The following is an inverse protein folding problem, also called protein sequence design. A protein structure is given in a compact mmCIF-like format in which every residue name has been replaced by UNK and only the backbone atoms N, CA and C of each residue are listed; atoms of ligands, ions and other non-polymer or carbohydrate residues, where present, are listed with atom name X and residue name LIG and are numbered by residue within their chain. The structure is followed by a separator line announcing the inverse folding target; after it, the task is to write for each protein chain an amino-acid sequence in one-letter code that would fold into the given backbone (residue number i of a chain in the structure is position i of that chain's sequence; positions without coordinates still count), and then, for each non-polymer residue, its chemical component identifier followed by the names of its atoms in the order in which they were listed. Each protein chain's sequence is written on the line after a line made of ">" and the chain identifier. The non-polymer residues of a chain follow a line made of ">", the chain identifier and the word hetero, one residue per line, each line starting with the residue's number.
data_IF_436837877018
#
_entry.id   IF_436837877018
#
_cell.length_a   1.000
_cell.length_b   1.000
_cell.length_c   1.000
_cell.angle_alpha   90.00
_cell.angle_beta   90.00
_cell.angle_gamma   90.00
#
_symmetry.space_group_name_H-M   'P 1'
#
loop_
_entity.id
_entity.type
_entity.pdbx_description
1 polymer ?
#
# COMPACT_ATOMS: atom_id res chain seq x y z
N UNK A 1 24.44 -8.99 21.27
CA UNK A 1 23.31 -9.06 19.54
C UNK A 1 23.53 -7.51 19.28
N UNK A 2 24.59 -7.16 18.30
CA UNK A 2 24.63 -5.85 18.00
C UNK A 2 23.68 -5.32 17.12
N UNK A 3 23.21 -4.57 17.30
CA UNK A 3 22.24 -3.63 16.76
C UNK A 3 22.56 -3.20 15.02
N UNK A 4 22.74 -3.44 14.15
CA UNK A 4 23.26 -3.28 12.72
C UNK A 4 22.53 -1.66 12.49
N UNK A 5 23.47 -0.76 12.91
CA UNK A 5 22.97 0.29 11.98
C UNK A 5 22.45 0.92 11.03
N UNK A 6 21.25 0.45 10.84
CA UNK A 6 20.89 0.65 9.69
C UNK A 6 21.04 1.67 8.66
N UNK A 7 22.06 1.92 8.44
CA UNK A 7 22.64 3.28 6.85
C UNK A 7 21.25 3.48 6.55
N UNK A 8 20.92 5.42 6.14
CA UNK A 8 20.10 5.51 5.23
C UNK A 8 20.33 4.94 3.64
N UNK A 9 19.65 4.44 2.79
CA UNK A 9 19.95 3.75 1.49
C UNK A 9 20.53 5.46 0.87
N UNK A 10 21.74 5.12 0.03
CA UNK A 10 21.74 6.23 -0.89
C UNK A 10 21.05 5.53 -1.94
N UNK A 11 20.58 6.69 -2.31
CA UNK A 11 19.04 6.82 -3.48
C UNK A 11 19.35 7.33 -4.17
N UNK A 12 19.95 7.09 -5.32
CA UNK A 12 20.32 7.39 -6.73
C UNK A 12 18.79 8.34 -7.11
N UNK A 13 18.89 9.32 -7.74
CA UNK A 13 17.83 10.01 -8.62
C UNK A 13 18.06 10.59 -10.26
N UNK A 14 19.85 10.22 -10.03
CA UNK A 14 19.94 11.04 -11.23
C UNK A 14 20.21 9.93 -12.88
N UNK A 15 19.38 8.57 -13.01
CA UNK A 15 19.47 7.53 -13.59
C UNK A 15 18.93 7.78 -14.75
N UNK A 16 20.09 7.40 -15.95
CA UNK A 16 19.61 8.13 -17.15
C UNK A 16 19.02 6.78 -17.54
N UNK A 17 18.42 6.93 -18.91
CA UNK A 17 17.71 6.33 -19.95
C UNK A 17 18.49 4.80 -20.39
N UNK A 18 19.35 5.22 -20.67
CA UNK A 18 20.17 3.66 -20.98
C UNK A 18 20.89 2.72 -19.90
N UNK A 19 20.92 3.65 -18.39
CA UNK A 19 21.34 2.70 -17.21
C UNK A 19 20.42 2.30 -17.45
N UNK A 20 18.63 2.19 -17.20
CA UNK A 20 17.67 1.68 -16.59
C UNK A 20 17.55 0.59 -17.69
N UNK A 21 17.65 0.24 -19.08
CA UNK A 21 17.80 0.07 -20.34
C UNK A 21 18.48 -1.39 -19.84
N UNK A 22 19.50 -1.08 -20.01
CA UNK A 22 21.14 -2.09 -19.14
C UNK A 22 20.37 -2.89 -17.92
N UNK A 23 19.84 -2.55 -17.05
CA UNK A 23 19.74 -3.09 -16.24
C UNK A 23 18.18 -3.99 -16.36
N UNK A 24 17.46 -3.62 -17.27
CA UNK A 24 15.89 -4.34 -17.40
C UNK A 24 16.79 -5.51 -18.80
N UNK A 25 17.90 -5.13 -19.55
CA UNK A 25 18.09 -6.33 -20.22
C UNK A 25 19.47 -7.37 -19.62
N UNK A 26 19.47 -6.90 -18.56
CA UNK A 26 20.47 -8.08 -17.92
C UNK A 26 19.45 -10.07 -17.98
N UNK A 27 20.04 -10.73 -17.77
CA UNK A 27 19.22 -12.47 -17.56
C UNK A 27 19.00 -11.89 -16.10
N UNK A 28 18.14 -12.64 -16.12
CA UNK A 28 17.04 -12.74 -15.02
C UNK A 28 17.74 -13.22 -13.86
N UNK A 29 18.39 -13.95 -13.88
CA UNK A 29 19.25 -14.89 -12.80
C UNK A 29 20.05 -13.75 -11.74
N UNK A 30 21.15 -12.96 -13.12
CA UNK A 30 21.37 -11.58 -12.50
C UNK A 30 20.93 -10.36 -12.19
N UNK A 31 19.91 -10.07 -12.37
CA UNK A 31 18.91 -9.25 -12.12
C UNK A 31 18.46 -9.57 -10.38
N UNK A 32 18.28 -10.62 -10.53
CA UNK A 32 17.82 -10.86 -8.95
C UNK A 32 18.65 -11.19 -8.03
N UNK A 33 20.17 -11.69 -8.65
CA UNK A 33 21.15 -11.31 -7.63
C UNK A 33 21.73 -9.70 -7.55
N UNK A 34 21.61 -9.46 -8.16
CA UNK A 34 21.80 -7.72 -7.79
C UNK A 34 20.93 -6.56 -6.70
N UNK A 35 19.59 -7.34 -7.16
CA UNK A 35 18.44 -7.12 -6.69
C UNK A 35 18.26 -7.52 -4.63
N UNK A 36 18.84 -8.72 -5.11
CA UNK A 36 19.30 -9.53 -3.04
C UNK A 36 20.74 -8.62 -2.92
N UNK A 37 21.35 -8.41 -3.47
CA UNK A 37 22.24 -7.99 -2.39
C UNK A 37 22.32 -6.81 -2.30
N UNK A 38 21.38 -5.77 -2.85
CA UNK A 38 21.14 -4.60 -2.28
C UNK A 38 19.82 -4.57 -1.02
N UNK A 39 19.26 -5.33 -1.92
CA UNK A 39 17.91 -5.76 -0.46
C UNK A 39 18.92 -5.98 0.92
N UNK A 40 19.60 -6.96 1.35
CA UNK A 40 20.32 -7.58 1.95
C UNK A 40 20.99 -6.59 2.42
N UNK A 41 21.71 -5.56 1.98
CA UNK A 41 22.75 -4.14 2.35
C UNK A 41 21.82 -3.07 3.23
N UNK A 42 20.84 -2.99 2.97
CA UNK A 42 19.86 -2.26 3.32
C UNK A 42 18.50 -2.99 4.26
N UNK A 43 18.42 -3.96 4.13
CA UNK A 43 16.78 -4.78 4.95
C UNK A 43 17.29 -5.83 5.16
N UNK A 44 16.70 -6.72 6.53
CA UNK A 44 16.77 -7.92 7.15
C UNK A 44 16.36 -8.64 5.93
N UNK A 45 16.98 -9.64 5.05
CA UNK A 45 16.34 -10.68 3.90
C UNK A 45 15.18 -11.57 4.67
N UNK A 46 15.23 -11.67 6.12
CA UNK A 46 14.09 -12.58 6.58
C UNK A 46 12.72 -12.10 6.92
N UNK A 47 12.94 -10.50 7.21
CA UNK A 47 11.51 -9.95 7.31
C UNK A 47 10.71 -9.87 5.86
N UNK A 48 9.74 -10.46 6.34
CA UNK A 48 8.34 -10.00 5.30
C UNK A 48 7.49 -9.09 5.69
N UNK A 49 6.84 -7.84 5.44
CA UNK A 49 5.76 -7.16 5.58
C UNK A 49 4.29 -8.08 5.54
N UNK A 50 3.35 -8.02 6.11
CA UNK A 50 2.66 -8.75 5.77
C UNK A 50 1.08 -7.35 5.89
N UNK A 51 0.63 -7.20 4.86
CA UNK A 51 -0.06 -5.51 4.61
C UNK A 51 -1.49 -6.68 4.26
N UNK A 52 -2.83 -6.18 5.10
CA UNK A 52 -3.92 -6.07 5.11
C UNK A 52 -4.74 -5.27 4.19
N UNK A 53 -5.53 -5.15 2.86
CA UNK A 53 -6.32 -3.99 2.45
C UNK A 53 -7.88 -4.18 2.86
N UNK A 54 -8.37 -3.25 3.22
CA UNK A 54 -9.59 -2.99 3.59
C UNK A 54 -10.13 -1.90 2.40
N UNK A 55 -11.46 -2.20 1.54
CA UNK A 55 -12.36 -1.18 0.87
C UNK A 55 -12.77 -0.21 1.98
N UNK A 56 -12.41 0.59 2.26
CA UNK A 56 -13.95 1.65 3.21
C UNK A 56 -14.42 2.57 2.28
N UNK A 57 -14.41 2.21 1.34
CA UNK A 57 -15.83 3.03 0.42
C UNK A 57 -15.69 2.11 -0.89
N UNK A 58 -16.68 0.97 -1.25
CA UNK A 58 -17.07 0.24 -2.52
C UNK A 58 -18.30 1.13 -3.33
N UNK A 59 -17.61 0.89 -4.83
CA UNK A 59 -18.37 1.18 -5.70
C UNK A 59 -18.55 2.61 -5.83
N UNK A 60 -19.48 2.74 -7.13
CA UNK A 60 -19.84 4.05 -7.81
C UNK A 60 -18.85 5.27 -7.68
N UNK A 61 -17.34 4.66 -7.96
CA UNK A 61 -16.33 5.57 -8.50
C UNK A 61 -17.15 5.88 -9.66
N UNK A 62 -16.67 7.87 -10.00
CA UNK A 62 -16.88 8.26 -11.50
C UNK A 62 -16.11 7.78 -12.40
N UNK A 63 -15.07 7.54 -12.36
CA UNK A 63 -14.09 7.40 -13.31
C UNK A 63 -14.22 6.27 -14.56
N UNK A 64 -13.97 5.75 -15.56
CA UNK A 64 -14.11 5.06 -16.19
C UNK A 64 -12.84 4.43 -16.86
N UNK A 65 -12.17 3.93 -15.61
CA UNK A 65 -11.09 2.69 -15.94
C UNK A 65 -11.91 1.98 -16.58
N UNK A 66 -11.31 1.18 -17.94
CA UNK A 66 -11.71 -0.01 -18.38
C UNK A 66 -11.85 -1.34 -17.80
N UNK A 67 -11.24 -1.27 -16.50
CA UNK A 67 -10.99 -2.57 -15.86
C UNK A 67 -11.33 -3.22 -14.68
N UNK A 68 -12.03 -1.57 -14.04
CA UNK A 68 -11.88 -1.18 -12.81
C UNK A 68 -13.91 -1.62 -12.52
N UNK A 69 -13.89 -2.62 -11.51
CA UNK A 69 -15.38 -2.86 -11.20
C UNK A 69 -15.96 -2.08 -10.40
N UNK A 70 -14.78 -1.15 -9.28
CA UNK A 70 -15.64 0.21 -8.85
C UNK A 70 -16.27 1.62 -9.32
N UNK A 71 -16.24 1.63 -10.88
CA UNK A 71 -16.59 2.34 -11.92
C UNK A 71 -18.26 2.32 -11.67
N UNK A 72 -18.93 3.41 -11.55
CA UNK A 72 -20.26 3.45 -11.70
C UNK A 72 -20.83 3.34 -13.07
N UNK A 73 -20.14 3.43 -13.99
CA UNK A 73 -20.13 3.46 -15.49
C UNK A 73 -20.14 2.19 -15.93
N UNK A 74 -19.81 1.11 -15.00
CA UNK A 74 -19.68 -0.29 -15.91
C UNK A 74 -21.50 -1.25 -15.77
N UNK A 75 -21.82 -2.18 -16.63
CA UNK A 75 -22.65 -2.78 -16.15
C UNK A 75 -22.72 -3.81 -15.18
N UNK A 76 -21.57 -4.47 -15.15
CA UNK A 76 -21.00 -4.99 -14.28
C UNK A 76 -20.07 -4.78 -12.77
N UNK A 77 -20.44 -3.11 -12.50
CA UNK A 77 -19.95 -2.87 -10.61
C UNK A 77 -20.68 -3.24 -10.22
N UNK A 78 -19.63 -3.00 -9.16
CA UNK A 78 -19.55 -3.84 -7.58
C UNK A 78 -20.96 -2.16 -7.38
N UNK A 79 -21.67 -2.64 -6.46
CA UNK A 79 -22.82 -2.42 -5.72
C UNK A 79 -22.01 -1.39 -4.83
N UNK A 80 -22.48 0.06 -4.76
CA UNK A 80 -21.89 1.14 -4.37
C UNK A 80 -22.47 1.82 -2.94
N UNK A 81 -21.38 1.97 -1.57
CA UNK A 81 -21.59 1.72 -0.81
C UNK A 81 -21.30 2.97 0.26
N UNK A 82 -21.37 3.67 1.31
CA UNK A 82 -20.90 4.69 1.87
C UNK A 82 -19.74 4.16 2.40
N UNK A 83 -18.95 5.48 2.75
CA UNK A 83 -18.06 5.09 3.75
C UNK A 83 -18.22 4.49 4.74
N UNK A 84 -17.18 3.56 5.25
CA UNK A 84 -17.44 3.21 6.75
C UNK A 84 -17.20 3.64 7.89
N UNK A 85 -17.87 3.40 8.31
CA UNK A 85 -17.86 4.12 9.98
C UNK A 85 -16.28 4.01 10.56
N UNK A 86 -15.83 4.87 11.50
CA UNK A 86 -14.20 4.81 12.08
C UNK A 86 -14.36 3.46 12.51
N UNK A 87 -15.40 3.65 13.69
CA UNK A 87 -15.29 1.95 14.48
C UNK A 87 -15.33 0.43 14.22
N UNK A 88 -15.94 0.65 12.35
CA UNK A 88 -15.78 -0.77 12.14
C UNK A 88 -14.57 -0.79 11.60
N UNK A 89 -13.89 0.37 10.94
CA UNK A 89 -12.72 0.20 10.19
C UNK A 89 -11.01 -0.04 11.54
N UNK A 90 -11.66 0.49 12.70
CA UNK A 90 -10.86 0.34 13.83
C UNK A 90 -10.80 -1.61 14.30
N UNK A 91 -11.93 -1.48 14.25
CA UNK A 91 -12.27 -3.26 14.35
C UNK A 91 -11.32 -4.73 13.06
N UNK A 92 -11.67 -3.91 11.94
CA UNK A 92 -10.85 -4.86 11.07
C UNK A 92 -9.22 -4.70 11.06
N UNK A 93 -8.58 -3.32 11.73
CA UNK A 93 -7.41 -2.65 11.96
C UNK A 93 -6.92 -3.67 12.76
N UNK A 94 -8.15 -3.81 14.10
CA UNK A 94 -7.12 -4.86 15.42
C UNK A 94 -7.21 -6.44 14.80
N UNK A 95 -8.24 -6.84 13.93
CA UNK A 95 -8.35 -8.19 13.41
C UNK A 95 -7.34 -8.43 12.71
N UNK A 96 -6.61 -7.72 11.76
CA UNK A 96 -5.63 -7.90 10.95
C UNK A 96 -4.23 -7.77 11.82
N UNK A 97 -4.03 -6.69 12.87
CA UNK A 97 -2.90 -6.71 13.90
C UNK A 97 -3.13 -8.63 14.15
N UNK A 98 -4.20 -8.73 14.85
CA UNK A 98 -4.00 -10.10 15.63
C UNK A 98 -3.54 -10.70 14.97
N UNK A 99 -3.68 -11.11 13.60
CA UNK A 99 -3.26 -12.02 12.35
C UNK A 99 -1.96 -11.37 11.94
N UNK A 100 -0.87 -10.45 12.46
CA UNK A 100 -0.01 -10.49 11.84
C UNK A 100 0.19 -9.57 11.11
N UNK A 101 -0.39 -8.80 10.84
CA UNK A 101 -0.48 -7.54 9.95
C UNK A 101 0.19 -6.61 10.30
N UNK A 102 1.62 -5.78 9.99
CA UNK A 102 2.49 -4.79 10.39
C UNK A 102 2.19 -3.83 9.38
N UNK A 103 1.11 -3.44 8.40
CA UNK A 103 0.22 -2.83 7.85
C UNK A 103 -0.70 -2.90 7.41
N UNK A 104 -1.48 -1.87 7.32
CA UNK A 104 -3.19 -1.77 7.25
C UNK A 104 -3.60 -0.91 6.38
N UNK A 105 -3.67 -1.42 4.53
CA UNK A 105 -3.96 -0.80 3.94
C UNK A 105 -5.53 -0.38 3.54
N UNK A 106 -6.04 0.89 3.31
CA UNK A 106 -7.32 1.24 2.97
C UNK A 106 -7.53 1.95 1.70
N UNK A 107 -8.45 1.71 1.24
CA UNK A 107 -8.81 1.62 -0.16
C UNK A 107 -10.20 2.02 -0.30
N UNK A 108 -10.28 2.93 -1.34
CA UNK A 108 -11.83 3.95 -1.28
C UNK A 108 -12.03 4.22 -2.99
N UNK A 109 -13.58 4.03 -3.46
CA UNK A 109 -13.64 4.52 -4.89
C UNK A 109 -14.19 5.76 -5.02
N UNK A 110 -13.36 6.56 -5.15
CA UNK A 110 -13.49 8.25 -5.54
C UNK A 110 -12.59 8.43 -6.50
N UNK A 111 -12.93 9.54 -7.04
CA UNK A 111 -11.83 9.92 -8.03
C UNK A 111 -11.26 11.29 -6.87
N UNK A 112 -11.80 11.76 -5.95
CA UNK A 112 -11.56 12.86 -4.78
C UNK A 112 -12.51 12.63 -3.86
N UNK A 113 -11.62 12.86 -2.59
CA UNK A 113 -13.00 12.69 -1.78
C UNK A 113 -13.75 14.37 -1.37
N UNK A 114 -14.31 14.05 -0.61
CA UNK A 114 -15.22 15.46 0.01
C UNK A 114 -14.56 15.61 1.12
N UNK A 115 -14.39 16.98 1.65
CA UNK A 115 -13.72 17.60 2.91
C UNK A 115 -13.77 16.83 3.81
N UNK A 116 -15.60 16.36 4.24
CA UNK A 116 -16.02 15.90 5.35
C UNK A 116 -15.62 14.47 5.29
N UNK A 117 -15.27 13.99 4.32
CA UNK A 117 -14.94 12.41 4.33
C UNK A 117 -13.48 12.24 4.41
N UNK A 118 -12.91 13.42 4.25
CA UNK A 118 -11.31 14.18 4.95
C UNK A 118 -11.21 13.54 6.19
N UNK A 119 -12.02 14.48 6.15
CA UNK A 119 -11.61 14.61 8.30
C UNK A 119 -11.73 13.21 8.62
N UNK A 120 -12.97 11.99 8.11
CA UNK A 120 -12.96 10.44 8.66
C UNK A 120 -11.92 9.84 8.24
N UNK A 121 -11.47 10.35 7.00
CA UNK A 121 -10.58 9.23 6.83
C UNK A 121 -9.13 9.21 7.66
N UNK A 122 -8.73 10.87 7.73
CA UNK A 122 -7.65 11.20 8.80
C UNK A 122 -7.75 10.52 9.69
N UNK A 123 -9.33 10.79 10.47
CA UNK A 123 -9.43 10.11 12.08
C UNK A 123 -9.36 8.24 11.56
N UNK A 124 -9.27 7.59 11.05
CA UNK A 124 -9.34 6.16 10.37
C UNK A 124 -7.76 6.01 10.55
N UNK A 125 -6.95 6.52 9.83
CA UNK A 125 -5.39 6.28 9.90
C UNK A 125 -4.29 6.97 11.06
N UNK A 126 -4.85 7.82 11.84
CA UNK A 126 -4.13 8.41 13.17
C UNK A 126 -4.84 6.95 14.56
N UNK A 127 -5.99 6.13 13.82
CA UNK A 127 -6.72 5.62 14.65
C UNK A 127 -5.88 3.93 14.51
N UNK A 128 -5.60 3.74 13.59
CA UNK A 128 -4.65 3.07 12.91
C UNK A 128 -3.22 2.69 13.37
N UNK A 129 -2.56 3.83 13.33
CA UNK A 129 -1.17 4.31 13.47
C UNK A 129 -1.16 4.29 15.14
N UNK A 130 -2.08 4.51 15.92
CA UNK A 130 -1.98 4.65 17.00
C UNK A 130 -1.90 3.05 17.66
N UNK A 131 -2.47 2.03 16.82
CA UNK A 131 -2.30 0.91 17.17
C UNK A 131 -1.00 0.12 16.62
N UNK A 132 0.02 1.86 16.08
CA UNK A 132 1.75 0.84 15.72
C UNK A 132 1.66 -0.34 14.17
N UNK A 133 0.76 -0.44 13.41
CA UNK A 133 0.37 -0.23 12.44
C UNK A 133 0.87 0.77 11.65
N UNK A 134 1.13 0.44 10.11
CA UNK A 134 1.37 1.54 8.95
C UNK A 134 0.58 1.30 8.34
N UNK A 135 -0.15 2.73 7.91
CA UNK A 135 -1.11 3.09 6.91
C UNK A 135 -0.86 3.27 5.51
#
# INVERSE_FOLDING_TARGET
>A
MTATTMTKPDVRHDWTRDEVEALISLPFPELMYRAQTLHRRYFDPTKVQISTLLSIKTGGCPEDCAYCPQSALHEKSVKAERLMAVESVMKEARAAKKAGAGRFCMGAAWRTPKDHDLDTVCEMNDGVKSQGQET
#
